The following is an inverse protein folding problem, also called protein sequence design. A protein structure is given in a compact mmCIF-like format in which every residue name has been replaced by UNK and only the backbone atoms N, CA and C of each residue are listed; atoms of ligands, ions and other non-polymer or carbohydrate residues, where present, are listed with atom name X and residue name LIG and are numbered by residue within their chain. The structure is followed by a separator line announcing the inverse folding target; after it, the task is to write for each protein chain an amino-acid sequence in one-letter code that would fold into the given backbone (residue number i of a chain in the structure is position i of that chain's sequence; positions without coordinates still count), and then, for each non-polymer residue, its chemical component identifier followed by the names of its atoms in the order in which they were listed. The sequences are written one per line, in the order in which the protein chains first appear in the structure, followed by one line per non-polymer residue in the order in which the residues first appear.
data_IF_961717658541
#
_entry.id   IF_961717658541
#
_cell.length_a   1.000
_cell.length_b   1.000
_cell.length_c   1.000
_cell.angle_alpha   90.00
_cell.angle_beta   90.00
_cell.angle_gamma   90.00
#
_symmetry.space_group_name_H-M   'P 1'
#
loop_
_entity.id
_entity.type
_entity.pdbx_description
1 polymer ?
#
# COMPACT_ATOMS: atom_id res chain seq x y z
N UNK A 1 -6.84 -10.76 8.86
CA UNK A 1 -6.01 -10.22 7.89
C UNK A 1 -6.30 -9.38 7.33
N UNK A 2 -7.54 -8.76 7.30
CA UNK A 2 -8.07 -7.45 6.99
C UNK A 2 -7.64 -6.28 7.76
N UNK A 3 -7.02 -5.92 8.97
CA UNK A 3 -6.92 -5.09 9.82
C UNK A 3 -5.29 -4.46 9.04
N UNK A 4 -4.37 -5.69 8.70
CA UNK A 4 -3.47 -4.89 8.06
C UNK A 4 -3.23 -4.31 6.55
N UNK A 5 -4.28 -5.45 5.65
CA UNK A 5 -4.47 -3.77 4.40
C UNK A 5 -5.20 -3.12 4.56
N UNK A 6 -6.08 -2.96 5.77
CA UNK A 6 -7.09 -1.33 5.90
C UNK A 6 -5.96 -0.48 5.78
N UNK A 7 -4.93 -0.74 7.35
CA UNK A 7 -4.33 -0.14 7.49
C UNK A 7 -3.60 0.49 6.49
N UNK A 8 -2.84 0.02 5.94
CA UNK A 8 -2.03 -0.18 4.58
C UNK A 8 -2.55 0.99 3.27
N UNK A 9 -3.91 0.99 3.18
CA UNK A 9 -5.11 1.18 2.44
C UNK A 9 -4.88 2.79 2.61
N UNK A 10 -4.98 2.62 4.30
CA UNK A 10 -5.29 3.95 4.74
C UNK A 10 -4.17 4.86 5.07
N UNK A 11 -2.93 4.36 5.22
CA UNK A 11 -2.46 4.88 5.27
C UNK A 11 -1.35 5.72 3.51
N UNK A 12 -1.81 4.65 2.60
CA UNK A 12 -1.49 4.57 1.14
C UNK A 12 -1.94 6.26 0.76
N UNK A 13 -3.06 5.98 1.30
CA UNK A 13 -4.40 7.66 0.51
C UNK A 13 -3.87 8.51 1.57
N UNK A 14 -3.33 8.53 2.72
CA UNK A 14 -2.51 9.69 3.16
C UNK A 14 -0.62 10.16 2.70
N UNK A 15 -0.35 9.01 2.42
CA UNK A 15 0.91 9.50 2.06
C UNK A 15 1.18 10.39 0.27
N UNK A 16 -0.20 10.31 0.16
CA UNK A 16 0.00 10.80 -1.41
C UNK A 16 1.25 10.40 -2.43
N UNK A 17 1.74 9.17 -2.35
CA UNK A 17 3.09 8.56 -2.93
C UNK A 17 4.95 9.32 -2.16
N UNK A 18 4.44 9.95 -1.46
CA UNK A 18 5.79 10.81 -1.05
C UNK A 18 6.43 9.78 -0.19
N UNK A 19 5.88 8.24 0.35
CA UNK A 19 7.04 7.38 0.46
C UNK A 19 6.62 6.13 -0.27
N UNK A 20 7.50 5.58 -0.57
CA UNK A 20 7.52 4.30 -0.95
C UNK A 20 7.16 2.75 -0.21
N UNK A 21 6.53 1.95 -0.99
CA UNK A 21 5.35 1.17 -0.87
C UNK A 21 5.78 0.12 0.97
N UNK A 22 7.25 -0.34 0.59
CA UNK A 22 7.66 -0.75 1.42
C UNK A 22 8.14 -0.11 2.75
N UNK A 23 8.34 0.80 2.28
CA UNK A 23 8.84 2.00 3.85
C UNK A 23 7.85 2.56 4.70
N UNK A 24 6.73 2.54 3.89
CA UNK A 24 5.13 2.72 4.36
C UNK A 24 5.10 1.74 5.31
N UNK A 25 5.12 0.52 4.90
CA UNK A 25 4.48 -0.98 5.13
C UNK A 25 5.01 -0.46 6.59
N UNK A 26 6.58 -0.61 6.67
CA UNK A 26 7.70 -0.45 7.44
C UNK A 26 7.45 0.13 8.64
N UNK A 27 6.90 1.57 8.73
CA UNK A 27 6.10 2.38 9.23
C UNK A 27 4.89 2.06 10.20
N UNK A 28 4.28 1.16 9.31
CA UNK A 28 2.87 0.75 10.12
C UNK A 28 3.25 -1.13 10.66
N UNK A 29 4.43 -1.40 10.96
CA UNK A 29 5.27 -2.25 11.68
C UNK A 29 4.79 -3.69 11.00
N UNK A 30 4.81 -3.41 10.04
CA UNK A 30 4.59 -4.47 8.73
C UNK A 30 5.86 -4.66 8.21
N UNK A 31 5.85 -6.60 8.17
CA UNK A 31 7.44 -7.00 7.41
C UNK A 31 6.91 -7.02 5.38
N UNK A 32 8.25 -6.71 5.05
CA UNK A 32 8.08 -6.93 3.41
C UNK A 32 7.04 -7.49 3.19
N UNK A 33 6.91 -9.20 3.54
CA UNK A 33 5.91 -9.56 2.97
C UNK A 33 4.84 -9.75 3.31
N UNK A 34 4.24 -8.87 4.62
CA UNK A 34 2.65 -8.43 4.58
C UNK A 34 2.48 -7.59 4.19
N UNK A 35 3.34 -6.66 3.64
CA UNK A 35 3.05 -5.36 2.79
C UNK A 35 3.05 -6.27 1.46
N UNK A 36 3.76 -6.77 0.62
CA UNK A 36 3.57 -7.15 -0.60
C UNK A 36 2.28 -8.33 -0.15
N UNK A 37 1.66 -8.71 0.42
CA UNK A 37 0.53 -9.43 0.43
C UNK A 37 -0.83 -8.86 0.55
N UNK A 38 -0.52 -7.42 1.58
CA UNK A 38 -1.43 -6.26 1.21
C UNK A 38 -1.82 -5.55 -0.43
N UNK A 39 -0.42 -4.92 -0.40
CA UNK A 39 -0.68 -5.07 -2.16
C UNK A 39 -1.63 -5.70 -3.07
N UNK A 40 -0.71 -6.75 -3.04
CA UNK A 40 -1.60 -7.98 -3.78
C UNK A 40 -3.47 -8.55 -3.82
N UNK A 41 -3.27 -8.70 -2.25
CA UNK A 41 -4.82 -8.07 -2.13
C UNK A 41 -5.94 -7.25 -2.37
N UNK A 42 -5.38 -6.08 -1.79
CA UNK A 42 -5.80 -4.64 -2.49
C UNK A 42 -5.68 -4.46 -3.86
N UNK A 43 -4.94 -4.74 -4.67
CA UNK A 43 -5.27 -4.50 -6.31
C UNK A 43 -5.86 -5.66 -6.80
N UNK A 44 -6.08 -6.79 -6.26
CA UNK A 44 -6.81 -7.92 -6.72
C UNK A 44 -8.40 -7.65 -6.27
N UNK A 45 -8.62 -6.84 -5.12
CA UNK A 45 -9.78 -6.07 -4.49
C UNK A 45 -10.37 -4.58 -5.90
N UNK A 46 -9.52 -4.13 -6.50
CA UNK A 46 -9.23 -3.31 -7.22
C UNK A 46 -9.46 -1.92 -6.12
N UNK A 47 -8.85 -2.03 -5.02
CA UNK A 47 -8.71 -1.02 -4.07
C UNK A 47 -7.53 -0.24 -4.65
N UNK A 48 -6.46 -0.52 -5.24
CA UNK A 48 -4.76 0.33 -5.38
C UNK A 48 -5.29 0.23 -6.96
N UNK A 49 -4.16 0.88 -7.79
CA UNK A 49 -3.90 0.56 -8.97
C UNK A 49 -2.19 0.74 -8.88
N UNK A 50 -1.54 0.26 -9.64
CA UNK A 50 -0.33 0.38 -10.29
C UNK A 50 0.22 1.46 -10.99
N UNK A 51 0.58 2.32 -10.71
CA UNK A 51 1.36 4.27 -11.37
C UNK A 51 2.83 4.21 -10.84
N UNK A 52 3.71 3.67 -11.80
CA UNK A 52 5.21 3.74 -12.49
C UNK A 52 5.16 5.08 -12.08
N UNK A 53 5.00 6.07 -11.25
CA UNK A 53 5.76 7.45 -10.48
C UNK A 53 5.96 7.96 -9.36
N UNK A 54 7.47 7.88 -9.18
CA UNK A 54 7.46 8.72 -7.81
C UNK A 54 8.50 7.66 -7.27
N UNK A 55 8.10 7.72 -6.27
CA UNK A 55 8.78 6.79 -4.65
C UNK A 55 8.26 5.81 -4.90
N UNK A 56 6.49 5.80 -4.86
CA UNK A 56 5.26 4.52 -4.56
C UNK A 56 4.83 4.12 -5.84
N UNK A 57 4.71 2.98 -6.68
CA UNK A 57 4.15 2.47 -7.62
C UNK A 57 3.08 2.36 -7.24
N UNK A 58 2.08 2.40 -6.07
CA UNK A 58 0.66 2.32 -6.24
C UNK A 58 -0.15 3.59 -5.44
N UNK A 59 -1.44 3.87 -5.98
CA UNK A 59 -2.40 4.59 -5.52
C UNK A 59 -3.05 3.88 -5.22
N UNK A 60 -4.00 4.82 -4.62
CA UNK A 60 -5.46 4.77 -4.33
C UNK A 60 -6.51 4.55 -5.08
N UNK A 61 -7.47 3.44 -5.91
CA UNK A 61 -8.47 3.70 -7.14
C UNK A 61 -9.32 4.47 -6.52
N UNK A 62 -10.47 4.97 -7.57
CA UNK A 62 -11.19 6.28 -7.33
C UNK A 62 -12.23 5.52 -6.92
#
# INVERSE_FOLDING_TARGET
MDSKKQKFLTALRASQGQLEEYDLGNRLGLTEGETRQAIKELEKEGKIEYQSFGLCNYVVAL
#
